data_IF_913048149884
#
_entry.id   IF_913048149884
#
_cell.length_a   1.000
_cell.length_b   1.000
_cell.length_c   1.000
_cell.angle_alpha   90.00
_cell.angle_beta   90.00
_cell.angle_gamma   90.00
#
_symmetry.space_group_name_H-M   'P 1'
#
loop_
_entity.id
_entity.type
_entity.pdbx_description
1 polymer ?
#
# COMPACT_ATOMS: atom_id res chain seq x y z
N UNK A 1 24.10 -15.73 2.54
CA UNK A 1 23.99 -14.12 1.78
C UNK A 1 22.95 -14.54 0.55
N UNK A 2 23.37 -15.32 -0.64
CA UNK A 2 22.93 -14.98 -1.66
C UNK A 2 20.93 -16.06 -1.67
N UNK A 3 21.44 -17.25 -0.80
CA UNK A 3 19.70 -17.45 -0.32
C UNK A 3 18.73 -16.81 0.60
N UNK A 4 18.99 -16.12 1.53
CA UNK A 4 19.03 -14.79 2.40
C UNK A 4 18.02 -13.76 1.28
N UNK A 5 18.95 -13.04 0.28
CA UNK A 5 18.35 -12.46 -0.70
C UNK A 5 17.33 -13.04 -1.58
N UNK A 6 17.41 -14.01 -1.71
CA UNK A 6 15.99 -15.15 -2.69
C UNK A 6 14.86 -14.63 -1.74
N UNK A 7 14.95 -15.30 -0.74
CA UNK A 7 14.35 -15.64 0.61
C UNK A 7 13.81 -13.93 0.42
N UNK A 8 14.37 -12.78 0.95
CA UNK A 8 13.67 -11.45 1.27
C UNK A 8 13.40 -10.80 -0.11
N UNK A 9 13.35 -10.94 -1.43
CA UNK A 9 12.88 -10.62 -2.78
C UNK A 9 11.03 -11.59 -3.08
N UNK A 10 11.23 -12.96 -2.42
CA UNK A 10 10.21 -12.98 -2.41
C UNK A 10 9.09 -13.18 -1.22
N UNK A 11 9.72 -12.63 -0.44
CA UNK A 11 8.76 -11.96 0.93
C UNK A 11 8.41 -10.58 0.84
N UNK A 12 9.20 -9.98 0.08
CA UNK A 12 8.67 -8.70 -0.50
C UNK A 12 7.68 -8.86 -1.17
N UNK A 13 7.94 -9.68 -2.48
CA UNK A 13 7.09 -9.99 -3.80
C UNK A 13 5.76 -10.15 -3.07
N UNK A 14 5.72 -10.72 -2.51
CA UNK A 14 4.24 -11.38 -1.23
C UNK A 14 3.60 -10.20 -0.63
N UNK A 15 4.17 -9.42 -0.18
CA UNK A 15 4.11 -8.35 0.82
C UNK A 15 3.53 -7.42 -0.64
N UNK A 16 3.99 -6.88 -1.27
CA UNK A 16 3.57 -6.14 -2.49
C UNK A 16 2.70 -7.16 -3.12
N UNK A 17 1.85 -8.41 -3.38
CA UNK A 17 0.92 -8.76 -3.91
C UNK A 17 -0.67 -8.97 -3.22
N UNK A 18 -0.42 -9.30 -1.34
CA UNK A 18 -1.19 -8.65 -0.83
C UNK A 18 -1.41 -7.32 -0.49
N UNK A 19 -0.56 -6.11 -0.49
CA UNK A 19 -1.04 -4.92 0.07
C UNK A 19 -1.79 -4.63 -1.51
N UNK A 20 -1.54 -5.46 -2.56
CA UNK A 20 -2.19 -4.42 -4.31
C UNK A 20 -3.94 -5.18 -3.52
N UNK A 21 -3.99 -6.28 -3.24
CA UNK A 21 -5.72 -7.02 -3.39
C UNK A 21 -6.29 -5.82 -1.59
N UNK A 22 -5.45 -5.49 -1.01
CA UNK A 22 -5.73 -4.71 -0.07
C UNK A 22 -5.94 -3.14 -0.24
N UNK A 23 -5.57 -3.02 -0.94
CA UNK A 23 -5.57 -1.25 -1.60
C UNK A 23 -7.04 -1.75 -2.72
N UNK A 24 -6.75 -2.76 -3.25
CA UNK A 24 -8.12 -2.72 -4.20
C UNK A 24 -9.36 -2.98 -2.98
N UNK A 25 -9.70 -3.37 -1.98
CA UNK A 25 -10.75 -4.00 -0.91
C UNK A 25 -11.18 -2.68 -0.50
N UNK A 26 -9.92 -2.06 -0.24
CA UNK A 26 -10.17 -0.62 0.17
C UNK A 26 -10.79 0.64 -0.19
N UNK A 27 -10.36 0.43 -2.33
CA UNK A 27 -10.67 1.24 -2.91
C UNK A 27 -12.29 1.12 -2.85
N UNK A 28 -12.81 -0.01 -3.10
CA UNK A 28 -13.76 -0.21 -3.01
C UNK A 28 -14.62 0.15 -1.60
N UNK A 29 -14.10 -0.20 -0.93
CA UNK A 29 -14.83 0.02 0.94
C UNK A 29 -15.19 1.84 0.33
N UNK A 30 -14.37 2.51 -0.09
CA UNK A 30 -14.66 4.12 0.56
C UNK A 30 -15.17 4.13 -0.93
N UNK A 31 -15.53 3.68 -1.89
CA UNK A 31 -16.38 3.85 -3.03
C UNK A 31 -17.93 3.46 -2.62
N UNK A 32 -18.09 2.23 -1.83
CA UNK A 32 -19.39 1.61 -1.36
C UNK A 32 -19.90 2.88 0.24
N UNK A 33 -19.05 3.19 0.80
CA UNK A 33 -19.06 4.19 2.03
C UNK A 33 -19.46 5.73 1.83
N UNK A 34 -18.77 5.97 -0.39
CA UNK A 34 -19.27 7.18 -0.52
C UNK A 34 -20.65 6.97 -1.23
N UNK A 35 -21.38 6.17 -1.74
CA UNK A 35 -22.51 5.70 -2.03
C UNK A 35 -23.52 5.50 -0.81
N UNK A 36 -23.23 5.15 0.08
CA UNK A 36 -23.95 5.67 1.83
C UNK A 36 -24.13 6.55 2.15
N UNK A 37 -23.05 7.17 2.04
CA UNK A 37 -23.29 8.77 2.59
C UNK A 37 -24.46 9.75 1.45
N UNK A 38 -24.02 9.17 -0.20
CA UNK A 38 -25.13 9.80 -1.07
C UNK A 38 -26.83 9.61 -0.69
N UNK A 39 -26.45 8.28 -0.44
CA UNK A 39 -28.18 7.51 -0.42
C UNK A 39 -28.34 8.25 1.45
N UNK A 40 -27.50 8.68 2.20
CA UNK A 40 -28.30 9.12 3.71
C UNK A 40 -28.24 10.50 3.52
N UNK A 41 -27.46 11.81 2.73
CA UNK A 41 -28.24 12.37 2.43
C UNK A 41 -29.33 12.82 1.65
N UNK A 42 -29.59 12.41 0.70
CA UNK A 42 -31.14 12.46 0.21
C UNK A 42 -31.89 11.88 1.19
N UNK A 43 -31.66 10.79 2.46
CA UNK A 43 -32.83 10.43 3.66
C UNK A 43 -32.36 12.01 4.67
N UNK A 44 -32.07 12.61 4.80
CA UNK A 44 -31.62 13.51 5.44
C UNK A 44 -32.80 14.95 5.11
N UNK A 45 -32.90 15.10 3.23
CA UNK A 45 -33.03 16.41 2.68
C UNK A 45 -34.64 15.55 2.65
N UNK A 46 -34.85 14.27 2.40
CA UNK A 46 -36.55 13.67 2.78
C UNK A 46 -37.13 13.71 4.32
N UNK A 47 -36.32 13.96 4.86
CA UNK A 47 -36.52 14.40 6.64
C UNK A 47 -36.78 12.94 7.02
N UNK A 48 -36.16 12.01 6.08
CA UNK A 48 -36.18 10.51 6.69
C UNK A 48 -35.25 10.52 7.60
N UNK A 49 -34.06 11.12 7.90
CA UNK A 49 -32.92 10.75 9.02
C UNK A 49 -32.92 12.20 9.65
N UNK A 50 -31.91 12.05 10.38
CA UNK A 50 -30.99 13.21 11.26
C UNK A 50 -29.83 13.75 10.74
N UNK A 51 -29.78 14.91 10.45
CA UNK A 51 -28.30 15.71 10.38
C UNK A 51 -27.10 15.18 10.95
N UNK A 52 -27.65 14.43 12.52
CA UNK A 52 -26.15 13.43 12.93
C UNK A 52 -25.92 12.22 12.21
N UNK A 53 -27.01 11.61 11.95
CA UNK A 53 -26.82 10.15 11.25
C UNK A 53 -25.80 10.60 9.82
N UNK A 54 -26.13 11.55 9.20
CA UNK A 54 -25.46 12.15 8.39
C UNK A 54 -23.93 12.44 8.45
N UNK A 55 -23.77 12.72 9.55
CA UNK A 55 -22.41 13.25 10.11
C UNK A 55 -21.65 11.77 10.49
N UNK A 56 -22.19 11.12 11.14
CA UNK A 56 -22.03 9.80 11.08
C UNK A 56 -21.66 9.13 10.01
N UNK A 57 -22.36 9.16 8.99
CA UNK A 57 -21.96 8.66 7.37
C UNK A 57 -20.81 8.96 6.92
N UNK A 58 -20.45 10.48 7.07
CA UNK A 58 -19.64 11.53 6.77
C UNK A 58 -18.01 10.74 7.42
N UNK A 59 -17.99 10.37 8.32
CA UNK A 59 -16.85 9.83 9.47
C UNK A 59 -16.64 8.40 8.46
N UNK A 60 -17.77 7.40 8.40
CA UNK A 60 -17.28 6.68 7.86
C UNK A 60 -16.67 6.82 6.41
N UNK A 61 -17.25 7.72 5.51
CA UNK A 61 -15.95 7.72 4.44
C UNK A 61 -14.57 8.06 4.77
N UNK A 62 -14.59 9.30 5.68
CA UNK A 62 -13.39 9.37 5.87
C UNK A 62 -12.23 8.50 6.55
N UNK A 63 -12.94 7.46 7.23
CA UNK A 63 -12.21 6.70 7.92
C UNK A 63 -11.99 5.45 6.89
N UNK A 64 -12.81 5.60 6.15
CA UNK A 64 -12.43 4.41 4.31
C UNK A 64 -11.70 5.28 3.82
N UNK A 65 -11.49 6.21 3.55
CA UNK A 65 -10.56 7.39 3.09
C UNK A 65 -8.96 6.97 3.85
N UNK A 66 -9.17 7.26 4.77
CA UNK A 66 -7.44 6.89 5.53
C UNK A 66 -7.52 5.51 5.30
N UNK A 67 -7.86 4.80 5.29
CA UNK A 67 -7.61 3.27 5.12
C UNK A 67 -7.19 2.93 3.62
N UNK A 68 -7.66 3.89 2.68
CA UNK A 68 -7.15 3.84 1.38
C UNK A 68 -5.61 4.06 1.07
N UNK A 69 -5.75 5.21 2.18
CA UNK A 69 -4.20 5.83 1.79
C UNK A 69 -3.71 5.17 2.31
N UNK A 70 -3.12 4.32 3.35
CA UNK A 70 -2.72 3.34 4.02
C UNK A 70 -2.45 2.31 3.76
N UNK A 71 -3.05 1.97 2.92
CA UNK A 71 -2.90 0.34 2.02
C UNK A 71 -2.21 1.18 1.03
N UNK A 72 -2.23 2.30 -0.06
CA UNK A 72 -1.72 2.69 -0.80
C UNK A 72 -0.21 2.79 -0.15
N UNK A 73 0.01 3.38 0.78
CA UNK A 73 1.56 3.94 1.56
C UNK A 73 2.23 2.62 1.79
N UNK A 74 1.78 1.63 2.29
CA UNK A 74 1.83 0.34 2.35
C UNK A 74 2.28 -0.81 1.23
N UNK A 75 1.52 -0.25 -0.17
CA UNK A 75 2.43 -1.13 -1.78
C UNK A 75 3.46 -0.45 -2.44
N UNK A 76 3.43 1.35 -1.47
CA UNK A 76 4.43 1.98 -2.42
C UNK A 76 5.90 1.15 -1.38
N UNK A 77 5.79 1.51 -0.05
CA UNK A 77 6.88 0.81 0.72
C UNK A 77 7.35 -0.79 0.06
N UNK A 78 6.47 -1.39 -0.60
CA UNK A 78 6.82 -2.56 -0.82
C UNK A 78 7.50 -2.57 -2.39
N UNK A 79 6.89 -1.94 -3.13
CA UNK A 79 7.24 -1.34 -4.38
C UNK A 79 8.94 -1.28 -4.32
N UNK A 80 9.15 0.08 -3.58
CA UNK A 80 10.43 0.45 -3.06
C UNK A 80 11.27 -0.43 -2.83
N UNK A 81 11.40 -1.31 -1.43
CA UNK A 81 11.92 -2.07 -1.03
C UNK A 81 12.59 -3.29 -2.34
N UNK A 82 11.40 -3.75 -2.84
CA UNK A 82 11.64 -4.50 -4.27
C UNK A 82 12.39 -3.99 -5.22
N UNK A 83 12.70 -2.81 -5.45
CA UNK A 83 13.49 -2.01 -6.22
C UNK A 83 14.75 -2.31 -5.99
N UNK A 84 14.75 -1.70 -4.79
CA UNK A 84 16.36 -1.96 -4.04
C UNK A 84 16.92 -3.51 -3.78
N UNK A 85 15.94 -4.40 -3.48
CA UNK A 85 16.75 -5.77 -3.68
C UNK A 85 16.99 -6.53 -4.91
N UNK A 86 16.01 -5.86 -5.98
CA UNK A 86 16.16 -6.43 -7.40
C UNK A 86 17.62 -5.08 -8.11
N UNK A 87 18.00 -5.10 -7.55
CA UNK A 87 19.34 -3.90 -7.85
C UNK A 87 19.33 -3.18 -8.69
N UNK A 88 17.88 -3.03 -9.05
CA UNK A 88 17.50 -1.65 -9.90
C UNK A 88 17.92 -0.11 -8.95
N UNK A 89 18.33 0.02 -8.08
CA UNK A 89 18.86 0.93 -7.29
C UNK A 89 20.10 0.61 -7.79
N UNK A 90 20.97 -0.44 -7.34
CA UNK A 90 22.13 -0.72 -7.82
C UNK A 90 22.76 -0.26 -9.02
N UNK A 91 22.15 -0.27 -10.11
CA UNK A 91 22.05 -0.15 -11.29
C UNK A 91 21.74 1.83 -11.39
N UNK A 92 20.73 1.94 -10.79
CA UNK A 92 20.97 3.52 -11.23
C UNK A 92 22.06 4.37 -10.18
N UNK A 93 22.45 3.36 -9.10
CA UNK A 93 23.68 3.93 -8.71
C UNK A 93 25.26 3.74 -8.97
N UNK A 94 25.40 2.61 -10.21
CA UNK A 94 26.05 1.92 -10.65
C UNK A 94 26.96 1.29 -9.76
N UNK A 95 26.80 0.50 -8.86
CA UNK A 95 27.61 -0.28 -7.62
C UNK A 95 27.85 -1.45 -8.14
N UNK A 96 28.84 -2.10 -8.58
CA UNK A 96 29.15 -3.23 -9.09
C UNK A 96 29.47 -3.95 -7.81
N UNK A 97 28.81 -5.25 -8.15
CA UNK A 97 29.09 -6.03 -7.06
C UNK A 97 30.35 -7.03 -6.92
N UNK A 98 30.63 -7.30 -7.86
CA UNK A 98 31.88 -7.94 -8.33
C UNK A 98 33.65 -6.89 -7.64
N UNK A 99 33.06 -6.42 -7.26
CA UNK A 99 34.73 -5.69 -6.58
C UNK A 99 34.91 -5.80 -4.95
N UNK A 100 33.34 -6.55 -4.76
CA UNK A 100 34.30 -6.64 -3.46
C UNK A 100 34.32 -8.30 -2.88
N UNK A 101 34.27 -9.30 -3.35
CA UNK A 101 34.56 -10.36 -3.18
C UNK A 101 36.31 -11.01 -4.07
N UNK A 102 37.05 -9.65 -3.95
CA UNK A 102 38.53 -10.29 -4.31
C UNK A 102 39.85 -9.51 -3.57
N UNK A 103 39.50 -9.17 -1.83
CA UNK A 103 40.52 -8.89 -1.07
C UNK A 103 40.50 -9.28 -0.15
N UNK A 104 40.47 -10.82 0.50
CA UNK A 104 40.70 -11.30 1.12
C UNK A 104 40.84 -13.02 0.72
N UNK A 105 42.09 -13.22 -0.26
CA UNK A 105 42.68 -13.85 0.03
C UNK A 105 43.46 -13.74 -1.02
N UNK A 106 44.73 -13.22 -0.93
CA UNK A 106 46.20 -13.11 -0.82
C UNK A 106 47.31 -12.38 -0.06
N UNK A 107 48.01 -12.94 0.65
CA UNK A 107 48.53 -12.17 1.72
C UNK A 107 48.81 -12.92 3.38
#
# INVERSE_FOLDING_TARGET
MEQDLFRRVRDTHRVLTVGLQKLDAARLTLELETEAFEQQQQRVDNGLASFRDLQESQLAVDRAAIAELDAWLAVLFAEVELAELDGRLLDRHRIDIETRTGAVDAG
#
